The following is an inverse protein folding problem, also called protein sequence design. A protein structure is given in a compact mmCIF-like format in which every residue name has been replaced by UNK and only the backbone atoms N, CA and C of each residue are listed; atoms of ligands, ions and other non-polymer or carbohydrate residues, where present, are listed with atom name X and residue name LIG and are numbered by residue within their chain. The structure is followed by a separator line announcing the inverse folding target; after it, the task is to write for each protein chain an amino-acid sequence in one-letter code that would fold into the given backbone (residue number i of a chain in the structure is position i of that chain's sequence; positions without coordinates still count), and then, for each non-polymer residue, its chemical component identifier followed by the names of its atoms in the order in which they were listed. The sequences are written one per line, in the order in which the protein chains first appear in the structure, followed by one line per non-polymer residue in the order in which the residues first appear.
data_IF_047080843327
#
_entry.id   IF_047080843327
#
_cell.length_a   1.000
_cell.length_b   1.000
_cell.length_c   1.000
_cell.angle_alpha   90.00
_cell.angle_beta   90.00
_cell.angle_gamma   90.00
#
_symmetry.space_group_name_H-M   'P 1'
#
loop_
_entity.id
_entity.type
_entity.pdbx_description
1 polymer ?
#
# COMPACT_ATOMS: atom_id res chain seq x y z
N UNK A 1 3.21 18.73 10.42
CA UNK A 1 3.98 17.81 10.53
C UNK A 1 3.54 16.36 10.13
N UNK A 2 4.81 16.01 9.43
CA UNK A 2 4.18 14.38 8.76
C UNK A 2 3.99 13.13 9.74
N UNK A 3 2.44 12.85 9.76
CA UNK A 3 1.93 11.88 10.56
C UNK A 3 2.90 10.84 10.47
N UNK A 4 3.73 10.18 11.48
CA UNK A 4 4.48 8.91 11.39
C UNK A 4 3.65 8.07 10.71
N UNK A 5 4.10 6.68 9.91
CA UNK A 5 3.33 5.68 9.43
C UNK A 5 1.65 5.25 10.09
N UNK A 6 2.35 4.78 11.45
CA UNK A 6 1.17 4.19 12.35
C UNK A 6 0.12 5.39 12.19
N UNK A 7 0.43 6.15 12.49
CA UNK A 7 -0.77 7.39 12.46
C UNK A 7 -1.30 7.74 11.19
N UNK A 8 -0.49 7.36 10.13
CA UNK A 8 -1.37 7.59 8.73
C UNK A 8 -2.23 6.33 8.43
N UNK A 9 -1.40 5.00 8.58
CA UNK A 9 -2.45 3.73 8.64
C UNK A 9 -3.67 3.95 9.77
N UNK A 10 -3.34 4.22 10.68
CA UNK A 10 -4.36 4.92 11.45
C UNK A 10 -5.75 5.19 10.98
N UNK A 11 -5.59 6.46 10.78
CA UNK A 11 -6.08 7.24 9.96
C UNK A 11 -6.76 7.00 9.00
N UNK A 12 -6.09 5.99 8.29
CA UNK A 12 -7.18 5.40 6.56
C UNK A 12 -8.10 4.37 7.51
N UNK A 13 -7.35 3.23 8.48
CA UNK A 13 -8.70 2.81 8.94
C UNK A 13 -9.47 3.09 9.81
N UNK A 14 -9.23 4.28 10.49
CA UNK A 14 -10.82 4.85 11.16
C UNK A 14 -11.31 5.31 10.22
N UNK A 15 -11.09 5.84 8.48
CA UNK A 15 -12.31 6.03 7.64
C UNK A 15 -12.70 5.15 6.88
N UNK A 16 -11.82 3.66 6.94
CA UNK A 16 -12.46 2.45 6.02
C UNK A 16 -11.15 1.45 6.15
N UNK A 17 -11.85 -0.03 6.67
CA UNK A 17 -11.24 -0.79 7.16
C UNK A 17 -11.04 -1.99 5.66
N UNK A 18 -10.39 -1.00 4.68
CA UNK A 18 -10.32 -1.31 2.81
C UNK A 18 -11.43 -0.72 2.13
N UNK A 19 -10.76 -0.79 1.41
CA UNK A 19 -11.65 -0.46 -0.10
C UNK A 19 -11.53 -1.22 -1.21
N UNK A 20 -12.15 -1.16 -2.26
CA UNK A 20 -12.15 -1.33 -3.68
C UNK A 20 -12.66 -0.40 -4.71
N UNK A 21 -11.41 0.53 -5.15
CA UNK A 21 -12.00 1.88 -5.68
C UNK A 21 -12.29 0.89 -7.87
N UNK A 22 -12.98 1.84 -8.55
CA UNK A 22 -13.63 1.56 -9.45
C UNK A 22 -12.86 1.41 -10.82
N UNK A 23 -10.99 1.92 -10.50
CA UNK A 23 -10.05 1.17 -11.15
C UNK A 23 -9.76 0.10 -11.09
N UNK A 24 -10.21 -0.74 -9.99
CA UNK A 24 -9.60 -2.06 -9.82
C UNK A 24 -8.64 -2.32 -8.66
N UNK A 25 -7.87 -0.81 -7.97
CA UNK A 25 -7.00 -0.80 -6.65
C UNK A 25 -8.09 -0.79 -5.48
N UNK A 26 -7.80 -2.13 -4.68
CA UNK A 26 -7.76 -2.65 -3.53
C UNK A 26 -6.58 -2.36 -2.52
N UNK A 27 -7.51 -1.48 -1.41
CA UNK A 27 -6.48 -1.21 0.17
C UNK A 27 -7.21 -2.69 0.80
N UNK A 28 -6.53 -4.11 1.47
CA UNK A 28 -6.97 -4.42 2.36
C UNK A 28 -7.90 -4.23 3.20
N UNK A 29 -8.87 -4.69 4.14
CA UNK A 29 -9.61 -4.96 5.35
C UNK A 29 -8.00 -5.37 6.41
N UNK A 30 -7.91 -4.40 7.77
CA UNK A 30 -6.79 -5.13 8.71
C UNK A 30 -6.65 -6.47 9.01
N UNK A 31 -8.01 -7.28 8.74
CA UNK A 31 -7.88 -8.78 9.05
C UNK A 31 -7.35 -9.53 8.27
N UNK A 32 -7.33 -8.64 7.00
CA UNK A 32 -6.47 -9.71 5.46
C UNK A 32 -5.23 -8.96 5.82
N UNK A 33 -4.50 -8.18 6.18
CA UNK A 33 -3.04 -7.76 6.24
C UNK A 33 -2.30 -8.69 6.31
N UNK A 34 -2.41 -9.42 7.23
CA UNK A 34 -1.65 -10.75 8.10
C UNK A 34 -1.49 -11.71 6.66
N UNK A 35 -2.53 -12.25 6.47
CA UNK A 35 -3.09 -13.30 5.45
C UNK A 35 -2.51 -13.26 4.50
N UNK A 36 -2.23 -11.91 3.58
CA UNK A 36 -1.44 -11.31 2.32
C UNK A 36 -0.32 -11.34 2.49
N UNK A 37 0.14 -10.80 3.24
CA UNK A 37 1.34 -10.75 3.57
C UNK A 37 2.33 -11.75 3.77
N UNK A 38 1.35 -12.86 4.15
CA UNK A 38 2.16 -14.39 4.21
C UNK A 38 2.17 -14.65 3.16
N UNK A 39 1.05 -14.85 2.23
CA UNK A 39 0.73 -15.19 0.78
C UNK A 39 1.63 -14.70 -0.36
N UNK A 40 2.12 -13.36 0.32
CA UNK A 40 3.43 -13.18 -1.00
C UNK A 40 4.51 -13.40 -0.38
N UNK A 41 4.69 -13.84 1.01
CA UNK A 41 6.30 -14.11 1.34
C UNK A 41 7.01 -13.00 2.31
N UNK A 42 6.43 -11.75 2.07
CA UNK A 42 6.17 -10.39 2.26
C UNK A 42 8.14 -10.10 3.24
N UNK A 43 7.71 -11.03 4.85
CA UNK A 43 8.77 -11.10 5.57
C UNK A 43 10.07 -11.71 4.88
N UNK A 44 10.10 -12.62 4.32
CA UNK A 44 11.26 -12.90 3.20
C UNK A 44 11.74 -12.36 2.11
N UNK A 45 11.00 -11.70 1.26
CA UNK A 45 11.64 -11.11 -0.01
C UNK A 45 11.54 -9.70 0.50
N UNK A 46 10.92 -9.18 0.71
CA UNK A 46 10.65 -7.53 1.20
C UNK A 46 10.30 -7.02 2.46
N UNK A 47 11.64 -7.83 3.66
CA UNK A 47 12.11 -7.41 4.71
C UNK A 47 11.61 -5.82 5.07
N UNK A 48 10.97 -6.31 6.13
CA UNK A 48 10.41 -4.38 6.59
C UNK A 48 9.31 -3.55 5.77
N UNK A 49 8.87 -3.86 4.96
CA UNK A 49 7.66 -3.63 3.77
C UNK A 49 6.39 -3.99 4.62
N UNK A 50 5.12 -3.99 4.87
CA UNK A 50 4.17 -4.20 4.41
C UNK A 50 2.93 -3.69 3.23
N UNK A 51 2.43 -5.14 2.62
CA UNK A 51 1.51 -5.11 1.97
C UNK A 51 0.34 -4.50 2.34
N UNK A 52 0.01 -3.93 1.78
CA UNK A 52 -1.48 -3.18 1.94
C UNK A 52 -2.37 -2.96 1.30
N UNK A 53 -2.17 -3.34 -0.11
CA UNK A 53 -3.33 -3.30 -1.23
C UNK A 53 -2.76 -3.72 -2.29
N UNK A 54 -3.22 -3.93 -3.74
CA UNK A 54 -3.36 -4.05 -4.82
C UNK A 54 -4.13 -3.94 -5.90
N UNK A 55 -3.43 -3.80 -7.36
CA UNK A 55 -4.31 -3.64 -8.49
C UNK A 55 -5.22 -4.24 -9.14
N UNK A 56 -5.52 -6.04 -8.58
CA UNK A 56 -5.91 -7.00 -9.54
C UNK A 56 -5.51 -7.13 -10.62
N UNK A 57 -3.80 -6.89 -11.02
CA UNK A 57 -3.65 -7.10 -12.10
C UNK A 57 -2.19 -7.58 -12.10
N UNK A 58 -1.82 -7.75 -10.78
CA UNK A 58 -0.45 -8.41 -10.03
C UNK A 58 0.35 -7.41 -9.67
N UNK A 59 -0.03 -6.28 -9.37
CA UNK A 59 0.99 -5.44 -8.42
C UNK A 59 0.22 -5.08 -7.37
N UNK A 60 1.32 -4.77 -6.47
CA UNK A 60 0.69 -4.38 -5.23
C UNK A 60 1.55 -3.32 -4.56
N UNK A 61 1.06 -2.54 -3.57
CA UNK A 61 1.13 -1.11 -2.80
C UNK A 61 2.08 -2.03 -1.89
N UNK A 62 2.91 -1.12 -1.76
CA UNK A 62 3.90 -1.94 -0.18
C UNK A 62 4.02 -0.38 0.38
N UNK A 63 4.37 -0.08 1.76
CA UNK A 63 5.01 0.40 3.07
C UNK A 63 6.37 0.32 3.37
N UNK A 64 7.37 1.22 3.55
CA UNK A 64 7.82 0.68 4.92
C UNK A 64 7.87 2.02 5.69
N UNK A 65 7.68 1.37 6.60
CA UNK A 65 7.36 1.67 8.43
C UNK A 65 8.78 2.56 9.00
N UNK A 66 9.92 2.29 8.53
CA UNK A 66 10.96 2.97 9.17
C UNK A 66 11.18 4.10 8.95
N UNK A 67 11.39 4.87 9.68
CA UNK A 67 11.79 6.29 9.41
C UNK A 67 12.86 6.73 8.78
N UNK A 68 12.81 7.74 8.14
CA UNK A 68 11.90 9.15 8.00
C UNK A 68 10.82 8.60 6.79
N UNK A 69 11.09 7.56 5.99
CA UNK A 69 9.92 7.20 4.89
C UNK A 69 8.82 6.72 5.24
N UNK A 70 7.39 7.25 4.36
CA UNK A 70 6.67 7.16 4.79
C UNK A 70 5.89 6.80 3.14
N UNK A 71 6.38 6.52 2.50
CA UNK A 71 6.52 6.69 0.63
C UNK A 71 5.46 5.39 0.54
N UNK A 72 4.71 5.29 -0.50
CA UNK A 72 3.85 4.24 -1.20
C UNK A 72 4.54 3.92 -2.18
N UNK A 73 5.11 2.24 -2.05
CA UNK A 73 5.53 1.65 -3.56
C UNK A 73 4.78 0.96 -4.13
N UNK A 74 5.18 0.66 -5.40
CA UNK A 74 4.34 -0.78 -6.68
C UNK A 74 5.11 -1.56 -6.65
N UNK A 75 4.97 -2.73 -7.04
CA UNK A 75 5.79 -3.54 -7.52
C UNK A 75 5.00 -5.04 -8.14
N UNK A 76 5.68 -5.95 -8.68
CA UNK A 76 4.54 -6.98 -9.20
C UNK A 76 5.35 -8.28 -7.87
N UNK A 77 3.57 -8.53 -7.43
CA UNK A 77 3.57 -9.50 -6.87
C UNK A 77 4.46 -11.01 -6.94
N UNK A 78 4.74 -11.18 -7.88
CA UNK A 78 5.10 -12.55 -8.86
C UNK A 78 6.82 -12.42 -8.61
N UNK A 79 7.42 -11.25 -8.52
CA UNK A 79 8.83 -10.94 -8.69
C UNK A 79 8.98 -9.91 -7.18
N UNK A 80 9.11 -10.01 -6.49
CA UNK A 80 8.62 -9.21 -5.05
C UNK A 80 10.40 -8.78 -4.51
N UNK A 81 10.90 -8.11 -5.13
CA UNK A 81 12.27 -7.49 -4.79
C UNK A 81 12.31 -5.83 -4.79
N UNK A 82 12.62 -5.47 -3.69
CA UNK A 82 12.46 -3.76 -3.03
C UNK A 82 13.72 -3.09 -3.92
N UNK A 83 14.69 -3.79 -4.20
CA UNK A 83 15.53 -3.59 -6.06
C UNK A 83 14.96 -2.64 -7.00
N UNK A 84 13.52 -3.33 -7.17
CA UNK A 84 12.40 -2.91 -8.37
C UNK A 84 11.52 -2.11 -8.04
N UNK A 85 11.77 -1.72 -6.50
CA UNK A 85 10.22 -0.95 -6.16
C UNK A 85 9.81 0.44 -6.64
N UNK A 86 8.97 0.64 -7.22
CA UNK A 86 8.68 2.35 -7.82
C UNK A 86 8.16 2.95 -6.81
N UNK A 87 8.36 3.70 -6.32
CA UNK A 87 7.86 4.90 -5.55
C UNK A 87 6.42 5.45 -6.10
N UNK A 88 5.60 5.24 -5.70
CA UNK A 88 4.39 5.78 -6.29
C UNK A 88 3.68 7.06 -5.87
N UNK A 89 3.51 7.21 -4.55
CA UNK A 89 3.50 8.57 -3.61
C UNK A 89 4.86 9.01 -2.65
N UNK A 90 4.93 10.16 -1.88
CA UNK A 90 5.61 10.49 -1.10
C UNK A 90 5.03 10.37 0.64
N UNK A 91 3.69 9.87 0.35
CA UNK A 91 3.04 9.40 1.79
C UNK A 91 1.80 8.81 1.27
N UNK A 92 0.66 8.41 2.46
CA UNK A 92 -0.64 7.69 2.04
C UNK A 92 -1.70 8.41 1.52
N UNK A 93 -1.09 9.65 2.11
CA UNK A 93 -2.51 10.29 2.26
C UNK A 93 -2.20 11.41 0.13
N UNK A 94 -1.32 11.26 -0.16
CA UNK A 94 -0.97 11.59 -1.01
C UNK A 94 -1.35 10.38 -2.37
N UNK A 95 -1.34 9.15 -1.81
CA UNK A 95 -1.58 8.36 -2.98
C UNK A 95 -3.01 8.06 -2.71
N UNK A 96 -3.85 7.95 -1.85
CA UNK A 96 -4.58 8.01 -2.03
C UNK A 96 -5.42 9.48 -3.09
N UNK A 97 -4.98 10.51 -3.06
CA UNK A 97 -5.59 11.47 -2.98
C UNK A 97 -5.36 11.45 -5.04
N UNK A 98 -4.33 10.92 -5.32
CA UNK A 98 -4.32 9.96 -7.13
C UNK A 98 -4.74 9.39 -7.59
N UNK A 99 -5.52 8.21 -6.32
CA UNK A 99 -6.24 7.31 -7.01
C UNK A 99 -8.06 8.12 -6.52
N UNK A 100 -8.15 8.91 -6.20
CA UNK A 100 -9.75 9.55 -6.06
C UNK A 100 -9.59 11.03 -7.49
N UNK A 101 -8.54 11.30 -7.62
CA UNK A 101 -8.39 12.12 -9.05
C UNK A 101 -8.62 11.60 -10.48
N UNK A 102 -8.08 10.31 -9.99
CA UNK A 102 -8.43 8.92 -11.39
C UNK A 102 -9.49 8.96 -11.52
N UNK A 103 -10.29 8.73 -10.38
CA UNK A 103 -11.58 8.20 -10.73
C UNK A 103 -12.48 9.48 -11.27
N UNK A 104 -12.29 10.50 -10.64
CA UNK A 104 -13.07 11.74 -10.76
C UNK A 104 -13.03 12.32 -12.78
N UNK A 105 -11.78 11.69 -12.92
CA UNK A 105 -11.77 11.56 -14.66
C UNK A 105 -11.99 10.92 -15.92
N UNK A 106 -12.60 9.70 -15.29
CA UNK A 106 -13.30 8.84 -15.67
C UNK A 106 -14.66 8.87 -16.22
#
# INVERSE_FOLDING_TARGET
MPHGLGDQLLALYARCDGFLADSGVGVYAVEDISERNATFEVATYARGFVLFGDDSGGRGFLLDPRPPSVAVHTSDLGDLDPAGFEAVADDLAGWIGRLAAAEAGS
#
